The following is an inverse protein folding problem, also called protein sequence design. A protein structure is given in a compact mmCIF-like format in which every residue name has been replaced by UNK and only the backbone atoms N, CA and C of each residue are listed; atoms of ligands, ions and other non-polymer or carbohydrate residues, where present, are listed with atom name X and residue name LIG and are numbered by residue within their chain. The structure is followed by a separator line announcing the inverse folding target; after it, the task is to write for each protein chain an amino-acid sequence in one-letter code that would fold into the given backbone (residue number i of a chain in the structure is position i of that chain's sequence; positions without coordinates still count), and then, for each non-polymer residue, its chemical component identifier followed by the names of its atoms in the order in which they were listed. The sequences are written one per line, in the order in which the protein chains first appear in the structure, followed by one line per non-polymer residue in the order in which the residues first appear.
data_IF_669502463650
#
_entry.id   IF_669502463650
#
_cell.length_a   1.000
_cell.length_b   1.000
_cell.length_c   1.000
_cell.angle_alpha   90.00
_cell.angle_beta   90.00
_cell.angle_gamma   90.00
#
_symmetry.space_group_name_H-M   'P 1'
#
loop_
_entity.id
_entity.type
_entity.pdbx_description
1 polymer ?
#
# COMPACT_ATOMS: atom_id res chain seq x y z
N UNK A 1 7.05 -36.22 10.75
CA UNK A 1 6.87 -35.07 11.91
C UNK A 1 7.36 -34.04 11.57
N UNK A 2 6.47 -32.96 11.77
CA UNK A 2 7.51 -31.82 11.24
C UNK A 2 8.45 -31.13 12.33
N UNK A 3 9.81 -30.48 11.26
CA UNK A 3 10.63 -29.92 12.42
C UNK A 3 10.26 -28.23 12.08
N UNK A 4 10.17 -27.49 13.20
CA UNK A 4 10.24 -26.29 13.38
C UNK A 4 11.20 -26.24 15.16
N UNK A 5 12.20 -25.97 14.69
CA UNK A 5 13.24 -25.36 15.46
C UNK A 5 13.05 -23.73 16.55
N UNK A 6 12.42 -24.17 17.53
CA UNK A 6 12.08 -22.71 18.77
C UNK A 6 12.94 -22.48 19.64
N UNK A 7 13.93 -21.53 18.74
CA UNK A 7 14.96 -21.17 19.59
C UNK A 7 15.09 -20.57 20.33
N UNK A 8 13.77 -19.83 20.48
CA UNK A 8 13.76 -18.63 21.80
C UNK A 8 12.81 -18.43 23.04
N UNK A 9 13.31 -19.91 23.85
CA UNK A 9 13.26 -20.23 25.30
C UNK A 9 13.71 -19.24 26.11
N UNK A 10 13.40 -18.88 26.62
CA UNK A 10 13.87 -17.62 27.47
C UNK A 10 15.11 -16.99 27.98
N UNK A 11 15.30 -15.89 27.34
CA UNK A 11 15.80 -14.93 28.00
C UNK A 11 15.25 -14.41 29.28
N UNK A 12 15.97 -14.19 30.33
CA UNK A 12 15.90 -13.45 30.98
C UNK A 12 16.54 -12.72 32.12
N UNK A 13 16.88 -11.61 32.30
CA UNK A 13 17.74 -11.03 32.98
C UNK A 13 17.48 -10.83 34.63
N UNK A 14 18.66 -10.25 35.58
CA UNK A 14 18.48 -10.42 37.08
C UNK A 14 18.78 -9.41 37.04
N UNK A 15 18.54 -7.80 37.90
CA UNK A 15 18.56 -7.14 38.87
C UNK A 15 18.29 -6.76 40.32
N UNK A 16 19.27 -6.58 41.20
CA UNK A 16 19.57 -7.04 42.76
C UNK A 16 19.07 -8.21 43.23
N UNK A 17 19.40 -9.10 41.80
CA UNK A 17 18.76 -10.68 42.25
C UNK A 17 17.28 -11.09 41.84
N UNK A 18 16.68 -10.48 41.43
CA UNK A 18 14.74 -10.77 41.22
C UNK A 18 15.41 -10.80 39.82
N UNK A 19 14.62 -11.93 39.66
CA UNK A 19 14.17 -12.31 37.97
C UNK A 19 13.27 -11.91 37.13
N UNK A 20 13.78 -11.14 36.11
CA UNK A 20 12.69 -10.44 35.46
C UNK A 20 12.49 -11.71 34.16
N UNK A 21 11.16 -11.84 33.58
CA UNK A 21 10.46 -12.52 32.48
C UNK A 21 9.76 -11.52 31.55
N UNK A 22 10.94 -11.52 30.16
CA UNK A 22 10.28 -11.04 29.33
C UNK A 22 9.13 -11.31 29.09
N UNK A 23 7.81 -10.94 28.99
CA UNK A 23 6.53 -10.70 28.46
C UNK A 23 6.17 -9.62 26.93
N UNK A 24 6.57 -10.17 25.83
CA UNK A 24 5.96 -9.66 25.13
C UNK A 24 6.65 -7.95 24.34
N UNK A 25 7.85 -8.41 24.46
CA UNK A 25 9.25 -7.04 23.71
C UNK A 25 9.23 -5.80 24.43
N UNK A 26 8.26 -5.18 25.31
CA UNK A 26 8.03 -4.27 25.42
C UNK A 26 8.77 -3.35 26.84
N UNK A 27 9.72 -2.54 27.18
CA UNK A 27 10.38 -2.16 27.92
C UNK A 27 9.09 -1.12 28.73
N UNK A 28 8.53 -1.07 29.53
CA UNK A 28 8.09 0.35 29.92
C UNK A 28 8.51 0.21 31.73
N UNK A 29 9.31 1.69 31.43
CA UNK A 29 9.66 1.39 32.94
C UNK A 29 8.61 3.30 33.24
N UNK A 30 7.66 2.98 34.27
CA UNK A 30 7.70 3.80 35.01
C UNK A 30 8.24 4.87 35.65
N UNK A 31 8.93 6.05 35.09
CA UNK A 31 9.27 6.92 35.94
C UNK A 31 10.07 7.71 34.38
N UNK A 32 10.06 8.83 34.65
CA UNK A 32 10.75 9.77 32.90
C UNK A 32 12.09 9.37 32.77
N UNK A 33 12.32 9.29 31.81
CA UNK A 33 13.50 10.09 30.64
C UNK A 33 15.00 9.37 30.74
N UNK A 34 15.16 7.93 30.21
CA UNK A 34 16.24 7.27 30.05
C UNK A 34 15.85 6.55 28.98
N UNK A 35 16.19 6.89 27.66
CA UNK A 35 16.70 5.84 26.26
C UNK A 35 18.07 5.19 26.68
N UNK A 36 17.98 3.66 27.41
CA UNK A 36 19.12 3.65 27.37
C UNK A 36 19.91 3.39 26.17
N UNK A 37 20.83 3.14 26.13
CA UNK A 37 22.10 3.33 25.06
C UNK A 37 22.88 1.56 25.55
N UNK A 38 22.36 0.75 24.40
CA UNK A 38 22.93 -0.19 24.72
C UNK A 38 24.37 -0.48 24.26
N UNK A 39 25.26 -0.88 25.04
CA UNK A 39 26.67 -1.59 24.97
C UNK A 39 26.70 -2.78 24.18
N UNK A 40 26.61 -3.28 23.10
CA UNK A 40 26.03 -4.90 22.69
C UNK A 40 25.81 -4.94 21.55
N UNK A 41 25.90 -3.92 20.46
CA UNK A 41 25.37 -3.77 18.97
C UNK A 41 26.04 -5.25 18.21
N UNK A 42 25.11 -6.38 18.63
CA UNK A 42 25.34 -7.54 17.64
C UNK A 42 24.13 -7.22 16.49
N UNK A 43 24.19 -6.25 15.59
CA UNK A 43 23.52 -5.86 14.45
C UNK A 43 21.98 -5.88 14.47
N UNK A 44 21.14 -4.76 15.82
CA UNK A 44 19.80 -4.65 15.68
C UNK A 44 20.57 -2.92 14.88
N UNK A 45 20.65 -3.44 13.49
CA UNK A 45 21.15 -1.72 12.70
C UNK A 45 19.94 -1.25 13.78
N UNK A 46 19.81 -0.03 14.50
CA UNK A 46 18.86 1.11 14.79
C UNK A 46 17.37 1.24 13.43
N UNK A 47 17.10 0.87 13.57
CA UNK A 47 15.98 1.14 12.39
C UNK A 47 15.26 2.99 12.93
N UNK A 48 16.31 3.58 12.96
CA UNK A 48 15.99 5.04 12.72
C UNK A 48 15.34 5.54 10.96
N UNK A 49 14.38 5.00 10.99
CA UNK A 49 13.61 5.64 9.83
C UNK A 49 14.13 6.72 9.62
N UNK A 50 14.76 7.11 8.04
CA UNK A 50 14.88 8.39 7.65
C UNK A 50 14.02 9.35 8.05
N UNK A 51 12.95 8.82 8.09
CA UNK A 51 11.07 9.24 7.28
C UNK A 51 10.24 9.16 8.57
N UNK A 52 9.58 9.78 9.04
CA UNK A 52 8.78 10.44 10.11
C UNK A 52 7.03 9.66 9.90
N UNK A 53 7.20 10.27 8.73
CA UNK A 53 5.65 10.05 7.78
C UNK A 53 5.90 10.08 6.38
N UNK A 54 4.94 9.28 5.83
CA UNK A 54 4.55 9.50 4.21
C UNK A 54 3.10 9.70 4.21
N UNK A 55 2.75 11.01 3.20
CA UNK A 55 1.44 10.91 3.42
C UNK A 55 1.42 10.92 1.86
N UNK A 56 -0.04 10.37 0.90
CA UNK A 56 -0.48 10.23 -0.43
C UNK A 56 -1.45 11.17 -0.65
N UNK A 57 -1.01 11.90 -1.85
CA UNK A 57 -2.35 13.00 -2.17
C UNK A 57 -2.31 12.88 -3.83
N UNK A 58 -3.78 12.49 -3.80
CA UNK A 58 -4.59 12.40 -3.29
C UNK A 58 -5.47 11.47 -2.28
N UNK A 59 -5.59 11.69 -1.12
CA UNK A 59 -5.96 10.10 0.02
C UNK A 59 -7.63 9.63 -0.96
N UNK A 60 -8.30 10.56 -1.18
CA UNK A 60 -9.52 9.71 -1.88
C UNK A 60 -9.49 10.42 -3.29
N UNK A 61 -10.03 9.41 -4.58
CA UNK A 61 -10.04 9.56 -5.70
C UNK A 61 -11.26 8.63 -6.14
N UNK A 62 -11.68 9.55 -6.92
CA UNK A 62 -13.12 9.14 -7.58
C UNK A 62 -13.06 9.05 -9.25
N UNK A 63 -13.00 7.69 -9.73
CA UNK A 63 -12.09 7.47 -11.36
C UNK A 63 -13.64 6.82 -11.92
N UNK A 64 -13.92 7.23 -13.27
CA UNK A 64 -14.93 6.54 -13.70
C UNK A 64 -13.66 5.06 -14.20
N UNK A 65 -14.45 4.23 -15.17
CA UNK A 65 -13.75 2.92 -15.88
C UNK A 65 -12.77 3.57 -17.03
N UNK A 66 -12.13 2.83 -16.99
CA UNK A 66 -10.51 3.62 -18.18
C UNK A 66 -9.85 5.00 -18.07
N UNK A 67 -10.34 5.51 -16.48
CA UNK A 67 -9.75 6.80 -16.46
C UNK A 67 -8.57 6.40 -15.36
N UNK A 68 -7.39 7.34 -15.63
CA UNK A 68 -6.12 7.27 -15.43
C UNK A 68 -6.01 8.33 -13.88
N UNK A 69 -5.05 7.75 -12.85
CA UNK A 69 -4.74 9.19 -11.76
C UNK A 69 -3.24 9.15 -11.28
N UNK A 70 -2.82 10.02 -11.41
CA UNK A 70 -1.83 9.78 -10.61
C UNK A 70 -1.82 10.37 -9.06
N UNK A 71 -1.21 9.78 -8.18
CA UNK A 71 -1.02 9.74 -6.88
C UNK A 71 0.64 10.34 -6.52
N UNK A 72 0.96 11.11 -5.70
CA UNK A 72 1.92 11.47 -5.39
C UNK A 72 1.74 11.17 -3.84
N UNK A 73 3.62 10.55 -3.89
CA UNK A 73 3.61 10.33 -1.93
C UNK A 73 4.65 10.76 -1.40
N UNK A 74 4.87 11.84 -0.68
CA UNK A 74 5.39 12.49 0.03
C UNK A 74 5.66 12.61 1.43
N UNK A 75 6.81 11.96 1.68
CA UNK A 75 7.43 11.00 2.91
C UNK A 75 8.61 12.37 3.57
N UNK A 76 7.91 12.91 4.83
CA UNK A 76 8.49 13.79 5.70
C UNK A 76 9.92 12.97 6.59
N UNK A 77 11.50 13.55 5.79
CA UNK A 77 12.27 13.40 7.04
C UNK A 77 12.01 13.88 8.81
N UNK A 78 12.58 13.07 9.69
CA UNK A 78 13.13 13.73 10.88
C UNK A 78 13.04 14.85 11.19
N UNK A 79 14.26 15.32 10.36
CA UNK A 79 14.47 16.94 9.80
C UNK A 79 13.87 17.94 9.49
N UNK A 80 12.39 17.32 9.62
CA UNK A 80 11.10 17.98 8.27
C UNK A 80 11.09 18.17 6.94
N UNK A 81 12.19 17.92 6.28
CA UNK A 81 12.71 17.83 5.45
C UNK A 81 11.28 16.67 4.40
N UNK A 82 10.83 17.09 3.31
CA UNK A 82 9.90 16.15 2.38
C UNK A 82 10.20 16.32 1.82
N UNK A 83 10.28 15.03 0.98
CA UNK A 83 10.85 14.46 -0.26
C UNK A 83 9.57 13.58 -0.86
N UNK A 84 9.71 13.84 -2.29
CA UNK A 84 8.88 12.96 -3.03
C UNK A 84 8.99 11.24 -3.35
N UNK A 85 8.80 10.90 -2.97
CA UNK A 85 8.67 9.30 -2.84
C UNK A 85 7.47 8.24 -4.35
N UNK A 86 6.93 9.50 -4.90
CA UNK A 86 6.45 8.69 -5.54
C UNK A 86 7.32 7.55 -6.69
N UNK A 87 8.21 7.65 -7.51
CA UNK A 87 8.81 6.25 -8.08
C UNK A 87 9.62 5.67 -6.94
N UNK A 88 9.90 5.94 -5.92
CA UNK A 88 10.47 4.96 -5.30
C UNK A 88 9.51 4.53 -4.14
N UNK A 89 8.50 4.55 -4.06
CA UNK A 89 8.01 3.99 -3.10
C UNK A 89 7.38 2.22 -3.68
N UNK A 90 7.05 1.67 -2.99
CA UNK A 90 6.58 0.07 -3.33
C UNK A 90 5.12 0.54 -3.28
N UNK A 91 4.00 0.27 -4.59
CA UNK A 91 3.09 0.83 -4.25
C UNK A 91 2.39 -0.66 -4.88
N UNK A 92 0.87 -1.07 -3.73
CA UNK A 92 0.23 -1.92 -3.92
C UNK A 92 -1.15 -1.71 -3.77
N UNK A 93 -2.30 -2.31 -4.99
CA UNK A 93 -3.61 -2.21 -4.99
C UNK A 93 -3.95 -3.35 -4.37
N UNK A 94 -5.37 -3.03 -3.35
CA UNK A 94 -6.19 -4.62 -2.54
C UNK A 94 -6.97 -5.19 -3.98
N UNK A 95 -7.16 -4.17 -5.12
CA UNK A 95 -7.58 -5.39 -6.29
C UNK A 95 -7.28 -4.72 -7.46
N UNK A 96 -6.56 -5.33 -7.95
CA UNK A 96 -5.93 -5.39 -9.31
C UNK A 96 -6.80 -4.99 -10.65
N UNK A 97 -7.83 -5.86 -10.75
CA UNK A 97 -9.69 -6.09 -11.82
C UNK A 97 -10.14 -4.86 -11.17
N UNK A 98 -10.08 -3.63 -10.46
CA UNK A 98 -10.68 -2.62 -10.03
C UNK A 98 -9.72 -1.78 -10.24
N UNK A 99 -8.79 -1.30 -9.69
CA UNK A 99 -7.57 -0.92 -9.83
C UNK A 99 -5.81 -1.10 -9.85
N UNK A 100 -5.70 -0.75 -10.96
CA UNK A 100 -3.70 -1.18 -10.72
C UNK A 100 -3.49 0.27 -10.57
N UNK A 101 -1.88 -0.23 -10.02
CA UNK A 101 -1.53 0.51 -9.62
C UNK A 101 0.38 0.77 -10.22
N UNK A 102 0.93 1.44 -10.71
CA UNK A 102 2.68 1.61 -10.97
C UNK A 102 3.20 2.86 -10.64
N UNK A 103 4.05 3.42 -10.23
CA UNK A 103 4.78 3.94 -10.13
C UNK A 103 3.99 5.51 -9.25
N UNK A 104 2.96 4.92 -8.76
CA UNK A 104 2.11 6.28 -8.34
C UNK A 104 0.60 6.58 -9.81
N UNK A 105 0.96 6.33 -10.38
CA UNK A 105 -0.63 5.93 -11.78
C UNK A 105 -1.38 4.98 -11.23
N UNK A 106 -2.63 5.62 -11.29
CA UNK A 106 -3.60 4.23 -11.30
C UNK A 106 -3.72 4.38 -12.19
N UNK A 107 -4.60 3.09 -12.95
CA UNK A 107 -5.38 3.10 -13.82
C UNK A 107 -6.35 1.62 -13.36
N UNK A 108 -7.61 2.79 -13.43
CA UNK A 108 -8.96 2.20 -13.28
C UNK A 108 -9.49 1.05 -14.40
N UNK A 109 -9.67 -0.40 -14.23
CA UNK A 109 -9.95 -1.43 -15.05
C UNK A 109 -11.16 -1.56 -14.91
N UNK A 110 -11.82 -1.31 -13.51
CA UNK A 110 -13.35 -2.11 -13.20
C UNK A 110 -14.33 -1.24 -12.03
N UNK A 111 -15.66 -1.05 -11.63
CA UNK A 111 -16.29 -0.79 -11.40
C UNK A 111 -16.00 -1.25 -9.83
N UNK A 112 -15.83 -0.24 -8.79
CA UNK A 112 -16.05 -0.70 -7.32
C UNK A 112 -15.19 -0.02 -6.24
N UNK A 113 -14.55 -0.48 -5.72
CA UNK A 113 -13.68 0.42 -4.68
C UNK A 113 -12.51 -0.40 -4.30
N UNK A 114 -11.11 0.15 -4.36
CA UNK A 114 -9.71 -0.08 -3.99
C UNK A 114 -9.13 0.13 -3.48
N UNK A 115 -8.24 -0.07 -2.19
CA UNK A 115 -7.28 0.80 -1.29
C UNK A 115 -6.08 0.23 -2.07
N UNK A 116 -5.02 1.78 -2.34
CA UNK A 116 -4.04 1.56 -2.70
C UNK A 116 -2.62 1.66 -1.54
N UNK A 117 -2.05 0.76 -1.26
CA UNK A 117 -1.09 1.30 -0.21
C UNK A 117 0.32 1.74 -0.72
N UNK A 118 0.90 2.99 -0.11
CA UNK A 118 2.32 3.07 -0.57
C UNK A 118 2.97 2.88 0.67
N UNK A 119 3.97 1.96 0.70
CA UNK A 119 5.34 1.88 1.63
C UNK A 119 6.42 2.37 0.99
N UNK A 120 7.51 2.93 1.90
CA UNK A 120 8.54 3.31 1.66
C UNK A 120 9.31 3.53 3.03
N UNK A 121 10.50 2.50 2.73
CA UNK A 121 11.44 2.32 3.82
C UNK A 121 10.63 2.16 5.26
N UNK A 122 10.26 1.81 5.89
CA UNK A 122 9.95 2.25 7.62
C UNK A 122 8.52 2.91 7.34
N UNK A 123 7.89 3.76 6.62
CA UNK A 123 6.55 4.43 6.64
C UNK A 123 5.37 3.93 5.67
N UNK A 124 4.36 4.29 6.16
CA UNK A 124 3.25 3.61 5.00
C UNK A 124 2.02 4.22 5.02
N UNK A 125 1.43 4.71 3.69
CA UNK A 125 0.24 5.82 3.76
C UNK A 125 -0.86 4.78 2.56
N UNK A 126 -2.16 4.97 3.17
CA UNK A 126 -2.89 4.47 2.16
C UNK A 126 -3.72 5.55 1.70
N UNK A 127 -4.39 5.02 0.66
CA UNK A 127 -5.24 6.27 -0.77
C UNK A 127 -6.05 4.87 -0.71
N UNK A 128 -7.28 5.54 -1.16
CA UNK A 128 -9.47 4.84 -1.40
C UNK A 128 -9.05 5.39 -2.90
N UNK A 129 -9.70 4.53 -3.66
CA UNK A 129 -10.10 4.67 -5.46
C UNK A 129 -11.61 4.19 -4.95
N UNK A 130 -12.26 5.34 -5.96
CA UNK A 130 -13.49 4.65 -6.32
C UNK A 130 -13.54 4.30 -7.34
N UNK A 131 -14.13 3.69 -8.17
CA UNK A 131 -14.29 3.46 -9.60
C UNK A 131 -15.71 3.28 -9.88
N UNK A 132 -16.66 4.18 -10.58
CA UNK A 132 -17.83 3.93 -10.96
C UNK A 132 -18.04 3.51 -12.66
N UNK A 133 -18.69 2.84 -13.17
CA UNK A 133 -18.87 2.54 -14.47
C UNK A 133 -18.81 3.78 -14.88
N UNK A 134 -17.97 3.95 -16.00
CA UNK A 134 -18.07 4.65 -17.23
C UNK A 134 -19.17 3.92 -17.92
N UNK A 135 -20.55 4.43 -18.17
CA UNK A 135 -21.50 4.22 -19.04
C UNK A 135 -21.27 4.80 -20.67
N UNK A 136 -19.92 3.57 -21.01
CA UNK A 136 -20.18 3.29 -22.41
C UNK A 136 -21.26 3.12 -23.15
N UNK A 137 -21.97 4.44 -24.05
CA UNK A 137 -22.84 3.99 -24.58
C UNK A 137 -22.60 2.77 -25.74
N UNK A 138 -23.32 2.00 -25.34
CA UNK A 138 -23.04 0.57 -26.36
C UNK A 138 -23.33 1.00 -27.91
N UNK A 139 -22.58 0.73 -27.99
CA UNK A 139 -22.07 1.41 -29.82
C UNK A 139 -23.15 0.72 -30.27
N UNK A 140 -24.34 1.66 -31.07
CA UNK A 140 -25.19 0.79 -31.38
C UNK A 140 -24.72 -0.86 -32.63
N UNK A 141 -25.37 -1.81 -32.04
CA UNK A 141 -25.20 -2.97 -32.90
C UNK A 141 -25.26 -2.21 -34.37
N UNK A 142 -24.44 -2.01 -35.33
CA UNK A 142 -24.20 -2.00 -36.57
C UNK A 142 -25.40 -3.26 -37.18
N UNK A 143 -26.45 -2.84 -37.11
CA UNK A 143 -27.37 -3.40 -37.79
C UNK A 143 -27.13 -2.86 -39.49
N UNK A 144 -26.15 -3.40 -40.05
CA UNK A 144 -25.85 -3.05 -41.01
C UNK A 144 -25.52 -4.21 -42.08
N UNK A 145 -26.65 -4.50 -41.48
CA UNK A 145 -27.00 -6.15 -42.69
C UNK A 145 -28.70 -5.92 -43.49
N UNK A 146 -28.47 -4.72 -44.44
CA UNK A 146 -29.83 -5.00 -45.66
C UNK A 146 -28.64 -3.82 -46.56
N UNK A 147 -27.79 -4.81 -46.95
CA UNK A 147 -26.64 -5.24 -48.74
C UNK A 147 -27.55 -5.94 -49.53
N UNK A 148 -29.14 -5.19 -49.82
CA UNK A 148 -29.17 -5.86 -51.26
C UNK A 148 -29.62 -7.29 -51.66
N UNK A 149 -30.47 -8.04 -52.00
CA UNK A 149 -30.60 -9.22 -52.86
C UNK A 149 -32.23 -8.72 -53.32
N UNK A 150 -31.76 -7.76 -54.47
CA UNK A 150 -32.41 -7.97 -55.92
C UNK A 150 -32.53 -8.93 -56.50
N UNK A 151 -33.72 -9.60 -56.93
CA UNK A 151 -34.96 -10.15 -57.32
C UNK A 151 -34.93 -11.57 -57.40
N UNK A 152 -36.08 -12.08 -57.24
CA UNK A 152 -36.06 -13.11 -58.46
C UNK A 152 -37.31 -12.51 -59.43
N UNK A 153 -37.45 -12.65 -61.13
CA UNK A 153 -38.44 -12.36 -61.68
C UNK A 153 -39.13 -13.95 -62.15
N UNK A 154 -40.43 -13.84 -61.50
CA UNK A 154 -41.03 -14.73 -62.34
C UNK A 154 -42.62 -14.21 -62.64
N UNK A 155 -42.82 -14.88 -63.83
CA UNK A 155 -44.30 -14.58 -65.15
C UNK A 155 -45.21 -13.34 -65.02
#
# INVERSE_FOLDING_TARGET
MAKYTSKYKELAFYVDGERYCFDNGVFSTSDAGVQAVVDGLSAAKQVRSAYDSIAVTPRNNNLEVGATRQLTATATRSDGTEEDVTSTASWSSSNGDIAQISNGNIDAVGAGSAQITAEYEDVSASANVTVTESELPESPEDDDDDEGADPPSED
#
